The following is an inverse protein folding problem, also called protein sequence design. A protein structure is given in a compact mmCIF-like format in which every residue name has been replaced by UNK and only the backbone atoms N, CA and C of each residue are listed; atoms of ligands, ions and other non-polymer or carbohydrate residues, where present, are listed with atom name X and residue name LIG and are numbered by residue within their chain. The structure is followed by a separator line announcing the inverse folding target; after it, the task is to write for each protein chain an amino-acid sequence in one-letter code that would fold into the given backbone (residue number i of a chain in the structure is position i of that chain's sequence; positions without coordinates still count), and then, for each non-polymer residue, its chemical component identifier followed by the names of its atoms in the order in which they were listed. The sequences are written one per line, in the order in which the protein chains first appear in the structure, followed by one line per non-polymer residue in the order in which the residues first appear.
data_IF_107937104572
#
_entry.id   IF_107937104572
#
_cell.length_a   1.000
_cell.length_b   1.000
_cell.length_c   1.000
_cell.angle_alpha   90.00
_cell.angle_beta   90.00
_cell.angle_gamma   90.00
#
_symmetry.space_group_name_H-M   'P 1'
#
loop_
_entity.id
_entity.type
_entity.pdbx_description
1 polymer ?
#
# COMPACT_ATOMS: atom_id res chain seq x y z
N UNK A 1 6.53 9.52 4.53
CA UNK A 1 5.59 8.81 5.01
C UNK A 1 4.36 9.30 4.28
N UNK A 2 4.38 9.35 3.20
CA UNK A 2 2.69 10.47 3.00
C UNK A 2 1.71 9.10 2.56
N UNK A 3 3.05 8.40 1.52
CA UNK A 3 1.97 7.23 0.90
C UNK A 3 1.20 6.22 1.75
N UNK A 4 1.63 6.06 2.46
CA UNK A 4 1.02 4.63 3.77
C UNK A 4 -0.12 5.25 4.20
N UNK A 5 0.15 6.48 4.82
CA UNK A 5 -1.07 7.77 5.22
C UNK A 5 -2.16 7.76 4.00
N UNK A 6 -1.97 8.07 2.85
CA UNK A 6 -2.73 8.24 2.02
C UNK A 6 -3.81 7.15 1.44
N UNK A 7 -3.23 5.85 1.45
CA UNK A 7 -3.86 4.09 1.37
C UNK A 7 -4.79 4.11 2.74
N UNK A 8 -4.00 4.58 3.95
CA UNK A 8 -5.16 4.15 5.46
C UNK A 8 -6.17 5.19 5.32
N UNK A 9 -6.27 6.46 5.01
CA UNK A 9 -6.87 7.57 5.07
C UNK A 9 -8.09 7.37 3.80
N UNK A 10 -7.72 7.03 2.46
CA UNK A 10 -8.37 7.16 1.37
C UNK A 10 -9.17 6.12 0.94
N UNK A 11 -8.13 4.57 1.23
CA UNK A 11 -8.33 3.44 1.03
C UNK A 11 -9.02 2.99 -0.60
N UNK A 12 -8.13 3.49 -1.27
CA UNK A 12 -8.19 3.76 -2.60
C UNK A 12 -8.48 2.28 -3.58
N UNK A 13 -9.88 1.67 -4.49
CA UNK A 13 -9.89 0.68 -4.77
C UNK A 13 -8.81 -0.08 -5.60
N UNK A 14 -8.38 0.85 -6.48
CA UNK A 14 -7.42 0.40 -7.94
C UNK A 14 -6.09 1.38 -7.43
N UNK A 15 -4.87 0.86 -7.86
CA UNK A 15 -3.75 1.38 -8.63
C UNK A 15 -3.87 2.61 -9.00
N UNK A 16 -5.12 2.27 -9.66
CA UNK A 16 -5.26 3.73 -10.55
C UNK A 16 -5.40 4.73 -9.96
N UNK A 17 -6.38 4.84 -9.08
CA UNK A 17 -6.96 5.61 -7.81
C UNK A 17 -5.87 6.39 -6.86
N UNK A 18 -5.08 5.61 -6.33
CA UNK A 18 -4.08 5.73 -5.98
C UNK A 18 -2.84 6.54 -6.86
N UNK A 19 -2.65 6.03 -7.66
CA UNK A 19 -2.01 7.09 -8.51
C UNK A 19 -2.24 7.84 -8.40
N UNK A 20 -3.55 8.34 -8.98
CA UNK A 20 -4.20 9.74 -9.23
C UNK A 20 -4.05 10.52 -7.42
N UNK A 21 -4.34 9.94 -6.75
CA UNK A 21 -4.40 10.68 -5.38
C UNK A 21 -2.89 11.36 -5.49
N UNK A 22 -1.90 10.56 -5.36
CA UNK A 22 -0.77 10.54 -5.06
C UNK A 22 0.31 11.30 -6.43
N UNK A 23 -0.34 12.05 -7.20
CA UNK A 23 -0.08 12.64 -8.30
C UNK A 23 1.71 11.76 -9.17
N UNK A 24 1.62 10.61 -8.73
CA UNK A 24 2.52 9.78 -9.54
C UNK A 24 1.92 8.55 -10.30
N UNK A 25 2.71 8.45 -11.30
CA UNK A 25 2.94 7.52 -12.55
C UNK A 25 2.12 6.15 -11.93
N UNK A 26 1.25 5.18 -12.22
CA UNK A 26 0.82 4.10 -11.95
C UNK A 26 2.18 3.05 -11.61
N UNK A 27 3.10 2.88 -13.14
CA UNK A 27 3.95 2.03 -12.84
C UNK A 27 5.41 2.01 -11.84
N UNK A 28 5.77 3.49 -11.54
CA UNK A 28 6.64 3.78 -10.44
C UNK A 28 6.02 2.92 -8.76
N UNK A 29 4.62 3.44 -8.57
CA UNK A 29 3.71 3.02 -7.69
C UNK A 29 3.80 1.46 -7.10
N UNK A 30 3.72 1.16 -8.29
CA UNK A 30 3.69 -0.63 -8.20
C UNK A 30 4.99 -0.63 -7.90
N UNK A 31 5.70 -0.80 -8.52
CA UNK A 31 7.36 -0.99 -7.92
C UNK A 31 7.40 -0.60 -6.37
N UNK A 32 7.39 0.24 -5.76
CA UNK A 32 7.01 0.72 -4.69
C UNK A 32 6.34 0.06 -3.96
N UNK A 33 5.04 -0.29 -3.82
CA UNK A 33 4.15 -0.80 -3.74
C UNK A 33 4.54 -2.14 -3.41
N UNK A 34 5.33 -3.10 -4.32
CA UNK A 34 5.98 -4.69 -3.84
C UNK A 34 6.71 -4.53 -3.20
N UNK A 35 7.57 -3.00 -3.05
CA UNK A 35 8.52 -3.61 -2.01
C UNK A 35 8.19 -3.55 -0.92
N UNK A 36 6.86 -2.49 -0.19
CA UNK A 36 6.43 -2.50 0.84
C UNK A 36 6.00 -3.85 1.15
N UNK A 37 5.16 -4.60 -0.39
CA UNK A 37 4.27 -5.58 0.41
C UNK A 37 5.50 -7.01 0.18
N UNK A 38 6.60 -6.84 -0.08
CA UNK A 38 7.80 -7.71 0.64
C UNK A 38 7.81 -7.55 1.96
N UNK A 39 8.13 -6.27 2.23
CA UNK A 39 8.59 -5.97 3.68
C UNK A 39 7.26 -5.87 4.53
N UNK A 40 5.95 -6.69 3.97
CA UNK A 40 4.57 -6.78 4.98
C UNK A 40 3.90 -5.28 5.44
N UNK A 41 4.45 -4.37 4.72
CA UNK A 41 3.88 -2.88 4.97
C UNK A 41 2.79 -2.73 4.38
N UNK A 42 2.34 -3.12 3.49
CA UNK A 42 1.23 -3.38 2.60
C UNK A 42 1.00 -4.43 2.13
N UNK A 43 -0.50 -4.79 1.83
CA UNK A 43 -0.92 -5.54 1.02
C UNK A 43 -1.53 -5.29 -0.50
N UNK A 44 -1.28 -6.06 -1.36
CA UNK A 44 -1.95 -5.84 -2.32
C UNK A 44 -3.08 -6.75 -2.92
N UNK A 45 -4.34 -6.89 -2.73
CA UNK A 45 -5.16 -8.01 -2.63
C UNK A 45 -5.79 -7.39 -4.26
N UNK A 46 -5.42 -8.81 -5.02
CA UNK A 46 -6.38 -8.65 -6.92
C UNK A 46 -7.78 -8.76 -6.06
N UNK A 47 -8.59 -7.81 -6.84
CA UNK A 47 -10.13 -8.00 -6.78
C UNK A 47 -10.77 -7.94 -8.01
N UNK A 48 -10.93 -8.88 -8.45
CA UNK A 48 -11.75 -8.90 -10.12
C UNK A 48 -10.73 -8.86 -11.16
N UNK A 49 -10.37 -7.61 -11.92
CA UNK A 49 -9.63 -6.78 -12.74
C UNK A 49 -8.27 -6.03 -12.29
N UNK A 50 -8.68 -5.59 -10.67
CA UNK A 50 -8.09 -4.26 -9.86
C UNK A 50 -6.97 -4.81 -9.34
N UNK A 51 -6.04 -4.19 -8.50
CA UNK A 51 -5.42 -4.31 -7.50
C UNK A 51 -5.33 -3.13 -6.40
N UNK A 52 -6.16 -3.69 -5.34
CA UNK A 52 -6.48 -2.62 -4.25
C UNK A 52 -5.25 -2.89 -3.39
N UNK A 53 -4.59 -1.42 -2.62
CA UNK A 53 -3.37 -1.63 -1.94
C UNK A 53 -3.73 -1.14 -0.52
N UNK A 54 -3.74 -1.94 0.11
CA UNK A 54 -3.82 -1.71 1.97
C UNK A 54 -2.65 -2.10 2.58
N UNK A 55 -3.22 -1.07 3.73
CA UNK A 55 -1.71 -0.94 4.52
C UNK A 55 -1.87 -1.75 5.44
N UNK A 56 -0.83 -2.74 5.96
CA UNK A 56 -0.38 -4.10 7.31
C UNK A 56 0.01 -3.40 8.36
N UNK A 57 0.96 -1.93 7.83
CA UNK A 57 1.86 -1.59 8.70
C UNK A 57 1.36 -0.42 9.46
N UNK A 58 0.59 -0.81 10.61
CA UNK A 58 -0.06 0.97 11.34
C UNK A 58 0.22 0.21 12.81
N UNK A 59 0.86 -0.66 13.05
CA UNK A 59 1.13 -1.56 14.53
C UNK A 59 2.14 -2.60 14.40
N UNK A 60 3.32 -2.34 14.04
CA UNK A 60 4.26 -3.92 14.50
C UNK A 60 4.54 -4.01 16.01
N UNK A 61 3.85 -4.51 16.77
CA UNK A 61 4.20 -5.07 17.82
C UNK A 61 4.82 -6.36 18.29
N UNK A 62 5.91 -5.22 18.55
CA UNK A 62 7.28 -6.15 18.75
C UNK A 62 7.51 -6.64 20.11
N UNK A 63 6.79 -7.84 19.74
CA UNK A 63 7.13 -9.10 21.51
C UNK A 63 9.15 -9.51 21.06
N UNK A 64 9.94 -8.16 22.21
CA UNK A 64 11.00 -9.20 22.49
C UNK A 64 10.54 -9.61 23.70
N UNK A 65 10.76 -11.13 23.21
CA UNK A 65 11.04 -12.10 24.57
C UNK A 65 12.63 -11.89 25.04
N UNK A 66 12.83 -11.23 25.46
CA UNK A 66 14.48 -11.88 26.64
C UNK A 66 14.17 -13.23 27.44
#
# INVERSE_FOLDING_TARGET
MRLLKMIGENQPETLKDLAALSGRQTSNLIRTLKTMERYGIVELCKQNRSVRPVVKASAFNIQYSI
#
